data_IF_259064895271
#
_entry.id   IF_259064895271
#
_cell.length_a   1.000
_cell.length_b   1.000
_cell.length_c   1.000
_cell.angle_alpha   90.00
_cell.angle_beta   90.00
_cell.angle_gamma   90.00
#
_symmetry.space_group_name_H-M   'P 1'
#
loop_
_entity.id
_entity.type
_entity.pdbx_description
1 polymer ?
#
# COMPACT_ATOMS: atom_id res chain seq x y z
N UNK A 1 63.69 83.98 18.63
CA UNK A 1 63.10 82.25 19.03
C UNK A 1 61.99 82.16 19.76
N UNK A 2 60.83 82.48 19.38
CA UNK A 2 59.61 82.78 19.73
C UNK A 2 58.54 82.03 18.97
N UNK A 3 59.42 81.29 17.92
CA UNK A 3 58.40 80.12 16.88
C UNK A 3 58.78 78.54 17.22
N UNK A 4 60.05 78.18 17.86
CA UNK A 4 59.97 76.75 18.22
C UNK A 4 59.34 76.40 19.53
N UNK A 5 59.17 77.19 20.52
CA UNK A 5 58.02 76.96 21.57
C UNK A 5 56.65 76.20 21.28
N UNK A 6 56.66 76.91 20.09
CA UNK A 6 55.02 76.93 19.74
C UNK A 6 54.60 75.76 18.78
N UNK A 7 55.96 75.23 18.38
CA UNK A 7 56.13 73.94 17.76
C UNK A 7 55.98 72.36 18.12
N UNK A 8 56.91 72.98 19.82
CA UNK A 8 56.33 71.93 20.56
C UNK A 8 55.33 71.92 21.23
N UNK A 9 54.55 72.58 21.69
CA UNK A 9 53.26 72.77 22.14
C UNK A 9 51.77 72.41 21.21
N UNK A 10 52.29 71.92 19.75
CA UNK A 10 50.86 71.16 19.38
C UNK A 10 51.09 69.86 19.02
N UNK A 11 52.52 69.62 19.27
CA UNK A 11 52.67 67.88 19.47
C UNK A 11 52.61 66.85 20.93
N UNK A 12 51.84 67.59 21.39
CA UNK A 12 51.13 66.72 22.94
C UNK A 12 49.64 66.51 22.70
N UNK A 13 48.59 66.58 22.13
CA UNK A 13 47.57 66.40 22.04
C UNK A 13 46.83 64.91 21.35
N UNK A 14 47.41 64.37 21.02
CA UNK A 14 47.13 63.02 20.13
C UNK A 14 47.00 61.77 20.64
N UNK A 15 47.05 61.36 21.95
CA UNK A 15 47.02 60.08 22.59
C UNK A 15 46.06 60.17 23.67
N UNK A 16 44.65 59.80 23.68
CA UNK A 16 43.83 59.51 24.23
C UNK A 16 43.09 58.75 23.60
N UNK A 17 43.24 57.65 23.10
CA UNK A 17 42.40 56.25 22.07
C UNK A 17 42.33 55.70 23.59
N UNK A 18 40.91 56.14 24.49
CA UNK A 18 39.84 55.20 25.66
C UNK A 18 40.26 53.95 24.71
N UNK A 19 40.46 52.69 26.03
CA UNK A 19 40.27 50.93 25.79
C UNK A 19 38.61 51.49 25.73
N UNK A 20 37.82 51.21 24.09
CA UNK A 20 36.83 50.38 24.44
C UNK A 20 36.76 49.12 24.90
N UNK A 21 36.43 48.67 25.72
CA UNK A 21 35.76 47.74 26.25
C UNK A 21 34.33 46.90 25.76
N UNK A 22 34.54 46.09 24.84
CA UNK A 22 33.46 46.23 24.44
C UNK A 22 32.42 44.60 25.19
N UNK A 23 31.64 44.82 26.28
CA UNK A 23 31.04 43.97 27.31
C UNK A 23 29.62 44.24 27.01
N UNK A 24 28.94 43.24 26.79
CA UNK A 24 27.15 43.22 27.34
C UNK A 24 26.75 43.10 28.32
N UNK A 25 26.26 44.14 28.66
CA UNK A 25 25.56 43.68 30.72
C UNK A 25 24.20 43.46 30.77
N UNK A 26 23.88 42.87 31.37
CA UNK A 26 22.24 42.53 31.55
C UNK A 26 21.59 42.37 32.94
N UNK A 27 20.70 43.61 33.08
CA UNK A 27 19.93 43.97 34.16
C UNK A 27 18.81 43.70 34.57
N UNK A 28 17.98 44.56 35.32
CA UNK A 28 16.49 44.18 35.78
C UNK A 28 15.96 45.31 36.57
N UNK A 29 15.04 46.45 35.37
CA UNK A 29 14.42 47.68 35.83
C UNK A 29 14.18 47.44 36.73
N UNK A 30 13.79 48.77 37.91
CA UNK A 30 12.43 48.64 38.85
C UNK A 30 11.15 48.39 38.56
N UNK A 31 10.68 47.99 37.28
CA UNK A 31 9.63 47.62 36.31
C UNK A 31 9.65 46.08 36.40
N UNK A 32 11.19 45.64 36.51
CA UNK A 32 11.36 43.98 36.75
C UNK A 32 11.24 43.84 34.92
N UNK A 33 11.57 44.47 34.58
CA UNK A 33 12.12 44.41 32.78
C UNK A 33 13.24 44.25 32.89
N UNK A 34 13.91 42.97 32.13
CA UNK A 34 14.95 42.63 31.66
C UNK A 34 16.33 43.58 30.26
N UNK A 35 16.85 44.34 30.50
CA UNK A 35 17.59 44.71 29.83
C UNK A 35 19.07 44.43 29.23
N UNK A 36 19.65 44.69 28.29
CA UNK A 36 21.04 44.46 27.61
C UNK A 36 21.39 45.51 27.42
N UNK A 37 22.84 45.99 27.51
CA UNK A 37 23.31 47.26 27.06
C UNK A 37 25.15 47.21 26.74
N UNK A 38 25.49 47.57 25.81
CA UNK A 38 26.97 47.66 25.58
C UNK A 38 27.84 48.52 26.54
N UNK A 39 26.69 49.43 27.37
CA UNK A 39 27.27 50.52 28.14
C UNK A 39 26.49 49.77 29.74
N UNK A 40 27.22 49.70 30.87
CA UNK A 40 26.67 49.71 32.36
C UNK A 40 25.88 51.00 32.01
N UNK A 41 24.44 50.77 33.17
CA UNK A 41 24.27 51.70 33.55
C UNK A 41 24.41 52.32 34.92
N UNK A 42 24.13 53.80 34.91
CA UNK A 42 25.12 54.34 36.25
C UNK A 42 24.08 54.10 37.36
N UNK A 43 24.30 53.41 38.66
CA UNK A 43 23.58 52.90 39.56
C UNK A 43 22.51 52.02 39.79
N UNK A 44 22.95 51.18 38.96
CA UNK A 44 22.28 50.04 38.94
C UNK A 44 23.01 48.67 38.82
N UNK A 45 23.09 47.82 39.70
CA UNK A 45 23.46 46.11 39.59
C UNK A 45 23.59 45.34 38.60
N UNK A 46 24.71 45.48 37.62
CA UNK A 46 24.49 44.76 36.47
C UNK A 46 25.66 43.78 36.28
N UNK A 47 24.90 42.91 35.58
CA UNK A 47 26.18 41.35 35.49
C UNK A 47 26.18 41.32 33.96
N UNK A 48 27.87 41.46 33.53
CA UNK A 48 28.21 41.32 32.22
C UNK A 48 27.79 39.84 31.96
N UNK A 49 27.68 39.71 30.90
CA UNK A 49 27.01 38.37 30.04
C UNK A 49 28.25 37.98 29.31
N UNK A 50 28.81 36.77 30.38
CA UNK A 50 29.71 36.18 29.13
C UNK A 50 29.37 35.53 28.13
N UNK A 51 29.60 36.15 27.09
CA UNK A 51 29.36 35.46 25.52
C UNK A 51 30.30 33.91 25.23
N UNK A 52 29.61 33.09 25.92
CA UNK A 52 30.92 31.84 25.08
C UNK A 52 31.08 32.36 23.36
N UNK A 53 32.75 32.13 23.10
CA UNK A 53 33.40 32.12 21.65
C UNK A 53 32.18 30.72 20.95
N UNK A 54 31.60 31.04 19.48
CA UNK A 54 31.17 29.92 18.98
C UNK A 54 32.03 28.66 19.42
N UNK A 55 31.27 27.40 19.02
CA UNK A 55 32.19 26.57 18.64
C UNK A 55 33.23 26.56 17.52
N UNK A 56 34.26 26.04 17.93
CA UNK A 56 35.04 25.21 16.44
C UNK A 56 34.52 25.10 15.45
N UNK A 57 35.05 25.86 14.22
CA UNK A 57 34.60 25.39 13.11
C UNK A 57 34.25 23.61 13.07
N UNK A 58 35.53 23.03 13.41
CA UNK A 58 35.71 21.52 12.90
C UNK A 58 34.75 20.56 14.04
N UNK A 59 34.54 21.24 15.21
CA UNK A 59 33.52 20.48 15.81
C UNK A 59 31.61 20.64 15.18
N UNK A 60 31.42 21.85 14.45
CA UNK A 60 30.52 22.33 13.98
C UNK A 60 30.41 21.27 12.37
N UNK A 61 31.52 20.74 12.10
CA UNK A 61 31.60 20.42 10.64
C UNK A 61 31.43 18.78 11.50
N UNK A 62 32.11 18.27 12.13
CA UNK A 62 31.68 16.82 12.90
C UNK A 62 30.51 16.35 12.97
N UNK A 63 29.92 17.79 13.80
CA UNK A 63 28.18 17.62 14.25
C UNK A 63 27.24 17.17 12.90
N UNK A 64 27.60 18.09 12.19
CA UNK A 64 26.63 17.73 11.01
C UNK A 64 26.85 16.58 9.98
N UNK A 65 28.28 15.69 10.17
CA UNK A 65 28.47 14.87 9.60
C UNK A 65 28.13 13.51 10.18
N UNK A 66 27.85 13.80 11.49
CA UNK A 66 27.30 12.70 12.81
C UNK A 66 25.86 12.85 12.31
N UNK A 67 25.05 14.11 11.86
CA UNK A 67 23.53 14.15 11.96
C UNK A 67 23.36 13.34 10.51
N UNK A 68 24.28 13.90 9.45
CA UNK A 68 24.42 13.04 7.95
C UNK A 68 24.04 11.98 8.08
N UNK A 69 24.85 11.29 8.55
CA UNK A 69 25.10 9.67 8.94
C UNK A 69 24.24 9.20 9.67
N UNK A 70 23.48 9.68 10.68
CA UNK A 70 22.47 9.25 11.72
C UNK A 70 21.08 9.31 10.59
N UNK A 71 21.16 10.33 10.02
CA UNK A 71 19.67 10.45 9.04
C UNK A 71 19.72 9.32 7.69
N UNK A 72 21.08 8.66 7.24
CA UNK A 72 20.99 8.08 6.37
C UNK A 72 20.97 6.65 6.77
N UNK A 73 21.28 6.38 8.08
CA UNK A 73 20.95 5.27 9.08
C UNK A 73 19.44 4.90 9.03
N UNK A 74 18.83 6.09 9.29
CA UNK A 74 17.70 5.78 9.38
C UNK A 74 16.68 5.67 8.70
N UNK A 75 16.95 6.60 7.45
CA UNK A 75 16.20 5.99 5.99
C UNK A 75 16.57 4.71 5.68
N UNK A 76 17.54 4.05 5.71
CA UNK A 76 17.39 2.77 5.24
C UNK A 76 17.19 1.66 6.12
N UNK A 77 17.28 2.10 7.20
CA UNK A 77 16.10 1.33 8.41
C UNK A 77 14.13 1.30 7.89
N UNK A 78 14.22 2.62 7.72
CA UNK A 78 13.03 2.84 7.39
C UNK A 78 11.98 1.93 5.82
N UNK A 79 13.60 1.91 5.22
CA UNK A 79 13.12 1.48 3.48
C UNK A 79 13.13 0.07 3.46
N UNK A 80 13.73 -0.53 4.66
CA UNK A 80 14.16 -1.76 4.97
C UNK A 80 12.88 -2.14 5.38
N UNK A 81 12.36 -1.74 6.73
CA UNK A 81 10.87 -2.18 7.44
C UNK A 81 9.99 -1.94 6.19
N UNK A 82 9.52 -0.96 5.40
CA UNK A 82 8.81 -1.01 4.49
C UNK A 82 8.46 -1.94 3.27
N UNK A 83 10.28 -2.18 2.87
CA UNK A 83 10.00 -3.48 2.35
C UNK A 83 9.66 -4.84 2.67
N UNK A 84 10.22 -5.36 3.92
CA UNK A 84 9.61 -6.55 4.60
C UNK A 84 7.83 -6.08 4.74
N UNK A 85 7.47 -5.39 5.39
CA UNK A 85 6.12 -4.87 5.61
C UNK A 85 5.21 -5.09 4.11
N UNK A 86 5.83 -4.64 2.96
CA UNK A 86 5.37 -5.12 1.68
C UNK A 86 5.72 -6.27 0.83
N UNK A 87 6.54 -6.97 1.22
CA UNK A 87 6.77 -8.28 1.13
C UNK A 87 5.49 -9.42 1.99
N UNK A 88 5.35 -9.21 3.29
CA UNK A 88 4.57 -9.99 3.90
C UNK A 88 3.20 -9.48 3.55
N UNK A 89 2.61 -8.70 2.80
CA UNK A 89 1.38 -8.02 2.45
C UNK A 89 1.15 -8.76 0.95
N UNK A 90 2.17 -8.91 0.47
CA UNK A 90 2.68 -9.43 -1.27
C UNK A 90 1.93 -10.81 -0.52
N UNK A 91 2.79 -11.86 0.02
CA UNK A 91 3.18 -13.00 0.71
C UNK A 91 1.25 -13.51 1.04
N UNK A 92 0.59 -12.66 1.59
CA UNK A 92 -0.57 -12.93 2.40
C UNK A 92 -2.19 -12.75 1.14
N UNK A 93 -1.69 -11.76 0.11
CA UNK A 93 -2.67 -11.71 -0.91
C UNK A 93 -2.36 -12.58 -1.76
N UNK A 94 -0.75 -13.51 -2.05
CA UNK A 94 -0.86 -14.20 -2.55
C UNK A 94 -1.38 -16.06 -2.24
N UNK A 95 -1.51 -15.49 -1.03
CA UNK A 95 -2.37 -17.32 -0.35
C UNK A 95 -3.40 -16.73 -0.24
N UNK A 96 -4.26 -15.91 0.03
CA UNK A 96 -5.66 -15.37 0.02
C UNK A 96 -6.05 -15.94 -1.64
N UNK A 97 -5.01 -15.14 -2.09
CA UNK A 97 -5.66 -15.58 -3.91
C UNK A 97 -5.94 -17.31 -4.33
N UNK A 98 -4.79 -17.81 -3.76
CA UNK A 98 -4.37 -19.30 -4.33
C UNK A 98 -5.30 -20.06 -3.30
N UNK A 99 -5.69 -19.71 -2.00
CA UNK A 99 -7.05 -19.69 -1.53
C UNK A 99 -8.45 -20.11 -2.05
N UNK A 100 -8.39 -18.95 -3.29
CA UNK A 100 -9.63 -18.47 -3.48
C UNK A 100 -9.91 -19.30 -5.13
N UNK A 101 -8.55 -19.21 -5.27
CA UNK A 101 -8.44 -20.62 -6.46
C UNK A 101 -8.88 -22.28 -6.11
N UNK A 102 -8.27 -22.56 -5.30
CA UNK A 102 -8.77 -23.69 -5.04
C UNK A 102 -10.43 -23.88 -4.62
N UNK A 103 -10.47 -23.47 -4.08
CA UNK A 103 -12.05 -22.97 -3.92
C UNK A 103 -13.12 -23.14 -4.80
N UNK A 104 -12.56 -22.12 -5.76
CA UNK A 104 -12.83 -22.14 -7.28
C UNK A 104 -12.66 -23.44 -8.12
N UNK A 105 -11.43 -24.07 -7.90
CA UNK A 105 -11.30 -25.38 -8.50
C UNK A 105 -11.95 -26.19 -8.22
N UNK A 106 -12.51 -26.15 -6.76
CA UNK A 106 -13.03 -27.61 -5.69
C UNK A 106 -14.47 -27.42 -6.78
N UNK A 107 -14.96 -26.26 -6.55
CA UNK A 107 -16.52 -26.30 -6.63
C UNK A 107 -16.91 -26.21 -8.29
N UNK A 108 -15.53 -26.03 -8.93
CA UNK A 108 -15.67 -25.87 -9.81
C UNK A 108 -15.84 -27.50 -10.60
N UNK A 109 -14.96 -28.68 -9.86
CA UNK A 109 -14.74 -29.89 -10.21
C UNK A 109 -15.96 -30.70 -9.71
N UNK A 110 -16.98 -30.01 -8.80
CA UNK A 110 -17.75 -30.94 -7.95
C UNK A 110 -19.05 -30.32 -8.95
N UNK A 111 -19.24 -29.41 -9.58
CA UNK A 111 -20.53 -28.75 -10.55
C UNK A 111 -20.38 -29.58 -11.82
N UNK A 112 -19.14 -30.20 -12.15
CA UNK A 112 -19.15 -30.55 -13.82
C UNK A 112 -19.59 -32.06 -12.99
N UNK A 113 -18.47 -32.82 -12.09
CA UNK A 113 -19.21 -34.25 -12.06
C UNK A 113 -20.29 -34.32 -11.41
N UNK A 114 -21.43 -33.77 -10.84
CA UNK A 114 -23.08 -33.39 -10.92
C UNK A 114 -23.63 -33.88 -12.20
N UNK A 115 -23.06 -33.08 -13.05
CA UNK A 115 -23.79 -33.44 -14.56
C UNK A 115 -23.42 -34.33 -15.29
N UNK A 116 -21.91 -34.74 -14.88
CA UNK A 116 -21.31 -36.02 -15.40
C UNK A 116 -22.05 -36.77 -14.56
N UNK A 117 -22.52 -37.30 -13.34
CA UNK A 117 -23.14 -38.22 -13.04
C UNK A 117 -24.51 -38.23 -13.28
N UNK A 118 -25.47 -37.54 -13.27
CA UNK A 118 -26.77 -37.15 -13.90
C UNK A 118 -27.07 -38.06 -14.92
N UNK A 119 -27.62 -38.85 -15.53
CA UNK A 119 -27.18 -40.52 -16.29
C UNK A 119 -28.29 -40.06 -17.10
N UNK A 120 -27.74 -38.27 -18.12
CA UNK A 120 -28.84 -38.04 -19.15
C UNK A 120 -27.82 -37.69 -19.97
N UNK A 121 -28.21 -37.32 -21.62
CA UNK A 121 -27.45 -36.99 -21.95
C UNK A 121 -27.01 -35.37 -21.88
N UNK A 122 -25.46 -35.38 -21.95
CA UNK A 122 -24.83 -33.70 -21.77
C UNK A 122 -24.02 -33.53 -22.87
N UNK A 123 -23.55 -32.53 -22.77
CA UNK A 123 -22.46 -32.22 -24.08
C UNK A 123 -21.51 -30.94 -23.56
N UNK A 124 -20.76 -30.41 -23.71
CA UNK A 124 -19.71 -29.30 -24.08
C UNK A 124 -19.89 -28.45 -24.65
N UNK A 125 -19.80 -27.38 -23.85
CA UNK A 125 -20.22 -25.79 -24.35
C UNK A 125 -18.92 -25.54 -25.27
N UNK A 126 -18.66 -24.32 -25.64
CA UNK A 126 -17.14 -23.00 -26.54
C UNK A 126 -16.32 -23.15 -25.20
N UNK A 127 -16.96 -23.29 -23.76
CA UNK A 127 -15.98 -22.72 -22.54
C UNK A 127 -15.48 -24.18 -22.10
N UNK A 128 -15.64 -25.20 -22.77
CA UNK A 128 -15.44 -26.49 -22.13
C UNK A 128 -16.21 -26.92 -20.69
N UNK A 129 -17.48 -26.56 -20.07
CA UNK A 129 -18.18 -26.91 -19.23
C UNK A 129 -18.98 -27.53 -19.98
N UNK A 130 -19.37 -29.05 -19.16
CA UNK A 130 -20.42 -30.10 -19.32
C UNK A 130 -21.78 -29.46 -18.69
N UNK A 131 -22.85 -29.43 -19.63
CA UNK A 131 -24.23 -28.99 -19.22
C UNK A 131 -25.48 -30.19 -19.82
N UNK A 132 -26.31 -30.31 -19.08
CA UNK A 132 -27.48 -30.94 -19.31
C UNK A 132 -28.82 -30.53 -20.30
N UNK A 133 -29.26 -31.50 -21.26
CA UNK A 133 -30.21 -30.70 -21.97
C UNK A 133 -31.24 -29.70 -21.52
N UNK A 134 -31.54 -29.96 -20.32
CA UNK A 134 -32.59 -29.43 -19.10
C UNK A 134 -31.80 -28.31 -18.50
N UNK A 135 -30.64 -27.99 -18.49
CA UNK A 135 -29.97 -26.70 -17.73
C UNK A 135 -30.18 -25.63 -18.18
N UNK A 136 -30.46 -24.73 -16.93
CA UNK A 136 -30.56 -22.82 -17.01
C UNK A 136 -29.82 -22.35 -18.56
N UNK A 137 -28.99 -23.13 -18.23
CA UNK A 137 -27.85 -22.55 -19.58
C UNK A 137 -28.31 -22.98 -20.64
N UNK A 138 -28.46 -24.13 -21.36
CA UNK A 138 -29.15 -24.84 -22.48
C UNK A 138 -30.22 -24.35 -22.76
N UNK A 139 -31.04 -23.53 -22.23
CA UNK A 139 -32.19 -22.82 -22.70
C UNK A 139 -31.93 -21.58 -23.38
N UNK A 140 -30.98 -20.76 -23.40
CA UNK A 140 -30.62 -19.74 -23.82
C UNK A 140 -28.89 -20.15 -24.40
N UNK A 141 -28.58 -21.11 -24.21
CA UNK A 141 -27.44 -21.12 -25.20
C UNK A 141 -27.40 -21.81 -26.38
N UNK A 142 -26.78 -20.53 -27.76
CA UNK A 142 -27.07 -20.89 -29.05
C UNK A 142 -25.56 -21.50 -29.70
N UNK A 143 -24.27 -21.48 -28.98
CA UNK A 143 -22.67 -22.29 -29.70
C UNK A 143 -23.01 -23.64 -29.76
N UNK A 144 -21.73 -23.59 -30.00
CA UNK A 144 -21.17 -25.08 -30.21
C UNK A 144 -21.41 -25.97 -29.44
N UNK A 145 -22.17 -27.07 -29.54
CA UNK A 145 -22.54 -28.23 -28.86
C UNK A 145 -21.62 -29.11 -29.22
N UNK A 146 -21.03 -30.22 -28.27
CA UNK A 146 -20.13 -31.21 -28.48
C UNK A 146 -20.40 -32.69 -27.65
N UNK A 147 -21.14 -33.14 -28.02
CA UNK A 147 -21.83 -34.28 -26.98
C UNK A 147 -21.13 -35.25 -26.12
N UNK A 148 -21.31 -35.50 -25.50
CA UNK A 148 -20.25 -36.61 -24.50
C UNK A 148 -20.41 -38.01 -25.14
N UNK A 149 -19.95 -38.84 -25.27
CA UNK A 149 -20.36 -40.43 -25.77
C UNK A 149 -20.38 -40.92 -23.96
N UNK A 150 -21.14 -41.93 -24.14
CA UNK A 150 -21.27 -42.64 -22.93
C UNK A 150 -20.21 -43.67 -22.24
N UNK A 151 -19.41 -44.05 -23.26
CA UNK A 151 -17.93 -44.79 -23.38
C UNK A 151 -16.93 -43.96 -22.83
N UNK A 152 -16.75 -42.58 -23.24
CA UNK A 152 -16.11 -41.30 -22.81
C UNK A 152 -16.72 -40.93 -21.15
N UNK A 153 -17.81 -40.85 -21.27
CA UNK A 153 -18.04 -40.35 -19.35
C UNK A 153 -17.34 -41.10 -18.97
N UNK A 154 -17.07 -41.89 -18.31
CA UNK A 154 -16.14 -42.77 -16.96
C UNK A 154 -15.16 -41.83 -16.78
N UNK A 155 -14.35 -41.52 -18.07
CA UNK A 155 -13.07 -41.13 -18.12
C UNK A 155 -13.23 -39.42 -17.36
N UNK A 156 -14.14 -38.70 -17.84
CA UNK A 156 -14.29 -37.27 -17.58
C UNK A 156 -15.04 -37.55 -15.96
N UNK A 157 -16.07 -38.47 -15.78
CA UNK A 157 -16.15 -38.18 -13.95
C UNK A 157 -14.42 -39.14 -13.67
N UNK A 158 -14.27 -39.72 -13.68
CA UNK A 158 -12.60 -40.18 -13.07
C UNK A 158 -11.84 -38.18 -12.79
N UNK A 159 -11.27 -37.70 -14.15
CA UNK A 159 -10.62 -36.73 -14.33
C UNK A 159 -11.28 -35.74 -13.07
N UNK A 160 -12.42 -35.24 -13.06
CA UNK A 160 -13.06 -34.20 -12.19
C UNK A 160 -13.10 -34.43 -10.85
N UNK A 161 -13.36 -35.98 -10.74
CA UNK A 161 -13.15 -36.85 -8.81
C UNK A 161 -11.30 -36.41 -8.53
N UNK A 162 -10.42 -36.68 -9.33
CA UNK A 162 -8.98 -35.60 -9.44
C UNK A 162 -8.58 -34.59 -8.54
N UNK A 163 -9.34 -33.91 -9.69
CA UNK A 163 -9.53 -32.43 -9.62
C UNK A 163 -9.91 -32.21 -8.09
N UNK A 164 -11.69 -32.64 -8.02
CA UNK A 164 -11.88 -32.54 -6.60
C UNK A 164 -11.00 -33.00 -5.39
N UNK A 165 -10.05 -34.24 -5.62
CA UNK A 165 -9.53 -34.70 -4.73
C UNK A 165 -8.06 -33.71 -4.42
N UNK A 166 -7.34 -33.07 -5.34
CA UNK A 166 -7.07 -32.38 -5.32
C UNK A 166 -6.68 -30.70 -4.99
N UNK A 167 -8.26 -30.26 -4.91
CA UNK A 167 -8.57 -28.88 -4.56
C UNK A 167 -9.36 -28.82 -3.66
N UNK A 168 -10.35 -29.83 -3.72
CA UNK A 168 -11.17 -29.51 -1.99
C UNK A 168 -10.28 -29.76 -0.60
N UNK A 169 -11.08 -29.28 -0.02
CA UNK A 169 -10.39 -29.55 1.32
C UNK A 169 -10.84 -30.96 2.55
N UNK A 170 -10.26 -32.25 3.17
CA UNK A 170 -10.81 -33.07 3.53
C UNK A 170 -12.06 -32.31 4.15
N UNK A 171 -12.78 -32.89 4.52
CA UNK A 171 -14.05 -33.19 5.33
C UNK A 171 -15.09 -31.86 4.56
N UNK A 172 -15.31 -31.46 3.58
CA UNK A 172 -15.82 -30.80 3.03
C UNK A 172 -16.97 -31.35 2.04
N UNK A 173 -16.87 -32.32 1.58
CA UNK A 173 -17.40 -33.66 0.32
C UNK A 173 -18.41 -34.17 0.90
N UNK A 174 -18.65 -34.61 2.32
CA UNK A 174 -19.09 -35.68 3.15
C UNK A 174 -20.34 -35.15 3.53
N UNK A 175 -21.00 -34.30 3.25
CA UNK A 175 -22.62 -34.17 3.79
C UNK A 175 -23.20 -33.64 2.57
N UNK A 176 -24.45 -33.75 2.30
CA UNK A 176 -25.30 -32.56 1.29
C UNK A 176 -25.74 -31.43 1.23
N UNK A 177 -25.71 -30.86 2.62
CA UNK A 177 -25.46 -29.78 3.14
C UNK A 177 -24.51 -28.82 2.51
N UNK A 178 -23.51 -29.70 2.58
CA UNK A 178 -22.06 -28.81 2.05
C UNK A 178 -22.16 -28.71 0.85
N UNK A 179 -22.78 -29.40 0.04
CA UNK A 179 -22.39 -29.66 -1.29
C UNK A 179 -23.62 -28.33 -1.68
N UNK A 180 -24.99 -27.60 -1.45
CA UNK A 180 -25.56 -26.32 -0.93
C UNK A 180 -24.43 -25.27 -0.84
N UNK A 181 -23.51 -25.47 0.24
CA UNK A 181 -23.14 -23.99 0.69
C UNK A 181 -21.62 -23.83 -0.46
N UNK A 182 -21.28 -25.26 -1.12
CA UNK A 182 -20.58 -25.07 -2.21
C UNK A 182 -20.93 -24.14 -3.56
N UNK A 183 -22.37 -24.85 -3.89
CA UNK A 183 -22.96 -24.26 -5.05
C UNK A 183 -23.35 -22.41 -5.04
N UNK A 184 -23.83 -22.38 -3.67
CA UNK A 184 -24.25 -21.16 -3.13
C UNK A 184 -22.79 -19.87 -3.27
N UNK A 185 -21.61 -20.64 -2.58
CA UNK A 185 -20.31 -20.14 -2.71
C UNK A 185 -19.74 -19.84 -4.21
N UNK A 186 -20.02 -20.63 -4.73
CA UNK A 186 -19.56 -21.01 -6.16
C UNK A 186 -19.89 -20.04 -7.28
N UNK A 187 -21.48 -19.41 -7.26
CA UNK A 187 -22.60 -18.78 -7.48
C UNK A 187 -22.09 -17.31 -6.94
N UNK A 188 -21.75 -17.18 -5.45
CA UNK A 188 -21.38 -15.69 -5.25
C UNK A 188 -19.66 -15.06 -5.62
N UNK A 189 -18.71 -16.43 -5.80
CA UNK A 189 -17.67 -16.14 -6.35
C UNK A 189 -17.57 -15.45 -7.99
N UNK A 190 -18.50 -16.50 -8.64
CA UNK A 190 -18.76 -15.75 -9.57
C UNK A 190 -19.52 -14.77 -10.51
N UNK A 191 -20.64 -14.44 -9.08
CA UNK A 191 -21.35 -13.45 -9.82
C UNK A 191 -20.14 -11.90 -9.19
N UNK A 192 -19.53 -11.85 -8.23
CA UNK A 192 -17.83 -10.73 -7.62
C UNK A 192 -17.37 -10.31 -8.55
N UNK A 193 -16.97 -11.89 -9.60
CA UNK A 193 -15.69 -11.79 -10.83
C UNK A 193 -16.32 -11.21 -11.65
N UNK A 194 -17.77 -11.11 -12.00
CA UNK A 194 -18.63 -10.71 -13.40
C UNK A 194 -18.63 -9.35 -12.95
N UNK A 195 -19.17 -8.61 -11.89
CA UNK A 195 -19.23 -7.43 -11.46
C UNK A 195 -17.97 -6.11 -11.56
N UNK A 196 -16.82 -6.92 -11.29
CA UNK A 196 -15.46 -6.64 -11.27
C UNK A 196 -14.69 -6.46 -12.54
N UNK A 197 -15.45 -7.35 -13.51
CA UNK A 197 -14.88 -6.83 -14.73
C UNK A 197 -15.65 -6.51 -15.86
N UNK A 198 -17.05 -6.29 -15.28
CA UNK A 198 -18.39 -5.66 -16.01
C UNK A 198 -17.65 -3.89 -15.29
N UNK A 199 -17.61 -3.72 -14.26
CA UNK A 199 -17.05 -2.69 -13.72
C UNK A 199 -15.76 -1.86 -14.79
N UNK A 200 -15.07 -2.52 -14.58
CA UNK A 200 -13.33 -2.69 -15.36
C UNK A 200 -14.04 -1.87 -17.07
N UNK A 201 -14.61 -2.67 -17.72
CA UNK A 201 -14.69 -2.79 -18.78
C UNK A 201 -16.18 -1.47 -19.37
N UNK A 202 -16.90 -1.42 -18.96
CA UNK A 202 -18.03 -0.23 -18.50
C UNK A 202 -16.60 1.41 -18.39
N UNK A 203 -16.04 1.13 -17.85
CA UNK A 203 -15.42 2.13 -17.16
C UNK A 203 -13.67 3.06 -18.13
N UNK A 204 -14.14 1.85 -18.55
CA UNK A 204 -13.13 1.76 -20.28
C UNK A 204 -13.93 2.77 -21.22
N UNK A 205 -14.92 2.93 -21.35
CA UNK A 205 -15.59 3.37 -22.71
C UNK A 205 -15.30 3.17 -23.79
N UNK A 206 -14.64 1.67 -23.94
CA UNK A 206 -14.16 0.87 -25.48
C UNK A 206 -14.98 0.33 -25.97
N UNK A 207 -15.71 0.40 -27.42
CA UNK A 207 -17.32 0.16 -27.56
C UNK A 207 -16.43 -1.03 -28.50
N UNK A 208 -15.29 -1.44 -28.49
CA UNK A 208 -14.90 -2.95 -29.00
C UNK A 208 -15.49 -3.77 -28.03
N UNK A 209 -15.71 -3.86 -26.57
CA UNK A 209 -16.19 -4.56 -25.59
C UNK A 209 -17.37 -4.62 -25.16
N UNK A 210 -18.48 -4.37 -26.45
CA UNK A 210 -19.62 -4.09 -26.07
C UNK A 210 -20.71 -5.04 -26.43
N UNK A 211 -19.93 -6.09 -26.66
CA UNK A 211 -20.02 -7.86 -26.73
C UNK A 211 -20.02 -8.29 -25.75
N UNK A 212 -18.44 -7.97 -24.94
CA UNK A 212 -17.99 -8.83 -23.72
C UNK A 212 -19.12 -8.35 -22.39
N UNK A 213 -19.24 -6.88 -22.28
CA UNK A 213 -20.10 -5.89 -21.79
C UNK A 213 -21.55 -6.77 -21.55
N UNK A 214 -22.20 -7.11 -22.42
CA UNK A 214 -23.29 -7.63 -22.82
C UNK A 214 -23.43 -9.15 -22.30
N UNK A 215 -21.89 -10.09 -22.73
CA UNK A 215 -22.19 -11.43 -21.16
C UNK A 215 -22.17 -11.17 -20.50
N UNK A 216 -21.08 -10.17 -19.60
CA UNK A 216 -20.66 -10.24 -18.33
C UNK A 216 -22.06 -9.57 -17.32
N UNK A 217 -22.73 -8.88 -18.40
CA UNK A 217 -24.13 -8.45 -17.55
C UNK A 217 -24.87 -10.08 -17.36
N UNK A 218 -24.98 -10.73 -18.90
CA UNK A 218 -25.68 -11.76 -17.91
C UNK A 218 -25.19 -13.10 -17.21
N UNK A 219 -23.89 -12.89 -16.90
CA UNK A 219 -23.38 -13.61 -16.15
C UNK A 219 -23.51 -12.77 -14.57
N UNK A 220 -23.54 -11.48 -14.60
CA UNK A 220 -24.18 -11.29 -13.42
C UNK A 220 -25.12 -11.52 -13.10
N UNK A 221 -26.58 -11.50 -14.42
CA UNK A 221 -27.62 -11.98 -13.68
C UNK A 221 -27.70 -13.37 -13.48
N UNK A 222 -27.39 -14.32 -13.80
CA UNK A 222 -26.99 -15.46 -13.80
C UNK A 222 -26.47 -16.09 -12.81
N UNK A 223 -25.34 -15.59 -11.80
CA UNK A 223 -25.02 -16.03 -11.31
C UNK A 223 -25.24 -15.29 -9.46
N UNK A 224 -25.44 -13.95 -10.13
CA UNK A 224 -25.91 -13.05 -8.72
C UNK A 224 -27.02 -13.71 -7.78
N UNK A 225 -28.40 -14.35 -9.02
CA UNK A 225 -29.20 -15.00 -8.33
C UNK A 225 -29.39 -15.66 -7.21
N UNK A 226 -27.82 -16.40 -6.99
CA UNK A 226 -27.76 -17.62 -5.51
C UNK A 226 -27.19 -16.52 -4.96
N UNK A 227 -28.70 -16.17 -3.62
CA UNK A 227 -28.08 -15.70 -2.72
C UNK A 227 -27.61 -16.42 -1.16
#
# INVERSE_FOLDING_TARGET
MLSIMKRILLLGVLIHVGAASAGIYKWVDRKGVTHYSESSPENTPTNEVEIEPPPPEATVRQSLDSLEESLKEQDRRTRAFEAEKKQLRAAQLAREKAREQKLESCSHALMQLRVLEDMVPVYLDEAGEYHTQTSTHSAGYSGKRVYLGDDERPMEIKRFKQEMKANCRTGTVESDSLRGDLIVNYHRSQCEKAKRLLLELERSQDKTFDADIRSLRGDVEKHCRYR
#
